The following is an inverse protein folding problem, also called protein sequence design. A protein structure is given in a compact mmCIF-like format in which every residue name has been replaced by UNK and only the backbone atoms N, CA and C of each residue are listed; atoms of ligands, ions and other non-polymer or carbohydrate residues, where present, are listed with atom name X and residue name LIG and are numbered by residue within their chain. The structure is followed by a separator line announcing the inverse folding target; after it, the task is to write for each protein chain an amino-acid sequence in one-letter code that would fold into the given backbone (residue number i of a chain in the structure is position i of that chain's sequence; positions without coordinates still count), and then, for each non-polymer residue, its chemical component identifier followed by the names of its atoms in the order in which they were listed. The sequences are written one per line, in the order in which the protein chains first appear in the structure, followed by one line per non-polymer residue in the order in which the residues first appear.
data_IF_615457068338
#
_entry.id   IF_615457068338
#
_cell.length_a   1.000
_cell.length_b   1.000
_cell.length_c   1.000
_cell.angle_alpha   90.00
_cell.angle_beta   90.00
_cell.angle_gamma   90.00
#
_symmetry.space_group_name_H-M   'P 1'
#
loop_
_entity.id
_entity.type
_entity.pdbx_description
1 polymer ?
#
# COMPACT_ATOMS: atom_id res chain seq x y z
N UNK A 1 79.31 38.09 26.92
CA UNK A 1 79.69 39.20 26.24
C UNK A 1 78.24 39.27 25.26
N UNK A 2 77.58 40.02 25.90
CA UNK A 2 76.61 41.47 25.33
C UNK A 2 75.62 40.66 24.23
N UNK A 3 74.48 41.11 24.65
CA UNK A 3 73.21 41.57 24.03
C UNK A 3 73.12 42.87 23.58
N UNK A 4 72.97 43.37 21.88
CA UNK A 4 72.10 44.30 22.18
C UNK A 4 70.91 44.62 21.09
N UNK A 5 69.96 44.45 21.22
CA UNK A 5 68.95 45.49 21.21
C UNK A 5 68.05 45.64 19.60
N UNK A 6 67.24 45.23 19.57
CA UNK A 6 66.14 45.52 18.28
C UNK A 6 66.09 47.14 18.00
N UNK A 7 65.73 47.74 16.94
CA UNK A 7 64.62 48.57 16.67
C UNK A 7 63.85 48.04 15.13
N UNK A 8 62.49 48.48 15.73
CA UNK A 8 61.10 48.65 14.69
C UNK A 8 61.42 49.14 13.43
N UNK A 9 60.62 48.65 12.31
CA UNK A 9 59.64 49.82 11.66
C UNK A 9 58.93 48.58 10.75
N UNK A 10 57.60 49.11 10.60
CA UNK A 10 56.50 48.28 10.19
C UNK A 10 56.09 48.74 8.69
N UNK A 11 55.41 47.83 7.73
CA UNK A 11 55.14 48.51 6.54
C UNK A 11 53.81 46.71 6.74
N UNK A 12 52.89 47.69 5.98
CA UNK A 12 51.50 46.97 6.10
C UNK A 12 51.66 46.36 5.01
N UNK A 13 50.91 45.48 4.25
CA UNK A 13 50.47 44.91 2.72
C UNK A 13 49.63 43.61 3.26
N UNK A 14 48.19 43.40 3.42
CA UNK A 14 47.38 42.71 2.68
C UNK A 14 47.49 41.15 3.17
N UNK A 15 46.95 40.61 3.68
CA UNK A 15 46.72 39.27 3.80
C UNK A 15 45.32 39.01 2.95
N UNK A 16 44.87 38.29 1.77
CA UNK A 16 44.08 37.74 1.29
C UNK A 16 43.79 36.08 2.40
N UNK A 17 43.04 35.87 2.83
CA UNK A 17 43.04 34.78 3.99
C UNK A 17 41.61 34.48 3.28
N UNK A 18 41.55 33.26 2.06
CA UNK A 18 40.80 32.81 1.40
C UNK A 18 39.80 31.46 2.54
N UNK A 19 38.48 32.49 3.62
CA UNK A 19 37.64 31.35 4.61
C UNK A 19 37.04 30.79 3.97
N UNK A 20 37.50 29.52 3.17
CA UNK A 20 35.98 28.77 3.18
C UNK A 20 35.17 28.31 4.00
N UNK A 21 34.28 29.13 4.33
CA UNK A 21 32.84 29.00 4.83
C UNK A 21 32.39 27.70 4.53
N UNK A 22 32.58 26.47 5.26
CA UNK A 22 31.93 25.64 5.29
C UNK A 22 30.64 25.73 5.56
N UNK A 23 29.41 26.55 5.08
CA UNK A 23 28.03 26.65 5.08
C UNK A 23 27.78 25.06 5.85
N UNK A 24 27.26 24.55 6.72
CA UNK A 24 26.68 23.55 6.97
C UNK A 24 25.71 23.64 5.89
N UNK A 25 24.99 22.67 5.23
CA UNK A 25 23.83 22.31 4.77
C UNK A 25 23.07 22.20 5.78
N UNK A 26 22.58 22.84 6.88
CA UNK A 26 21.26 22.25 7.12
C UNK A 26 20.19 21.51 6.23
N UNK A 27 20.01 20.53 6.57
CA UNK A 27 18.78 19.57 5.61
C UNK A 27 17.55 20.26 5.81
N UNK A 28 17.39 21.17 5.22
CA UNK A 28 16.47 22.04 4.93
C UNK A 28 14.75 20.90 5.12
N UNK A 29 14.54 20.78 6.69
CA UNK A 29 13.38 20.12 6.72
C UNK A 29 12.08 21.30 5.96
N UNK A 30 11.47 20.01 5.55
CA UNK A 30 10.49 19.99 4.84
C UNK A 30 9.85 21.78 5.19
N UNK A 31 9.48 22.13 3.66
CA UNK A 31 9.04 24.15 4.02
C UNK A 31 7.81 23.57 4.41
N UNK A 32 6.97 24.23 5.43
CA UNK A 32 5.83 24.25 5.63
C UNK A 32 4.79 24.75 4.58
N UNK A 33 4.00 23.97 3.95
CA UNK A 33 2.84 25.11 2.86
C UNK A 33 2.59 26.50 3.30
N UNK A 34 2.95 27.60 2.83
CA UNK A 34 2.17 28.89 2.92
C UNK A 34 0.64 29.05 1.91
N UNK A 35 -0.10 28.68 2.33
CA UNK A 35 -1.11 29.08 1.77
C UNK A 35 -2.63 27.80 2.09
N UNK A 36 -3.61 28.55 2.42
CA UNK A 36 -4.64 27.78 3.38
C UNK A 36 -5.31 27.16 2.25
N UNK A 37 -5.19 25.75 1.59
CA UNK A 37 -5.98 24.81 0.68
C UNK A 37 -4.65 23.49 0.90
N UNK A 38 -4.19 23.33 2.09
CA UNK A 38 -3.52 22.10 2.63
C UNK A 38 -4.93 21.55 3.53
N UNK A 39 -5.49 20.83 2.63
CA UNK A 39 -6.26 19.70 3.91
C UNK A 39 -5.39 18.64 4.04
N UNK A 40 -4.38 18.71 5.20
CA UNK A 40 -3.66 17.57 6.21
C UNK A 40 -4.94 17.08 6.69
N UNK A 41 -5.24 16.04 5.79
CA UNK A 41 -5.77 14.77 6.93
C UNK A 41 -5.17 13.75 7.69
N UNK A 42 -6.41 13.89 9.36
CA UNK A 42 -5.59 13.10 10.13
C UNK A 42 -5.46 11.71 9.38
N UNK A 43 -3.92 11.66 9.56
CA UNK A 43 -4.03 10.21 9.43
C UNK A 43 -3.05 9.87 10.72
N UNK A 44 -3.96 8.95 11.45
CA UNK A 44 -3.97 7.81 12.51
C UNK A 44 -4.84 8.74 13.76
N UNK A 45 -5.96 8.57 14.19
CA UNK A 45 -6.41 8.71 15.03
C UNK A 45 -6.01 7.21 16.06
N UNK A 46 -5.02 7.17 17.08
CA UNK A 46 -4.88 6.46 18.28
C UNK A 46 -6.39 5.53 18.27
N UNK A 47 -6.25 4.45 17.66
CA UNK A 47 -7.26 3.11 18.22
C UNK A 47 -7.22 2.71 19.84
N UNK A 48 -8.49 2.98 20.38
CA UNK A 48 -8.05 2.66 21.60
C UNK A 48 -8.16 1.08 22.13
N UNK A 49 -8.51 0.59 21.40
CA UNK A 49 -8.07 -1.26 21.55
C UNK A 49 -6.87 -1.73 20.79
N UNK A 50 -5.94 -2.48 21.19
CA UNK A 50 -4.97 -3.02 20.24
C UNK A 50 -4.43 -4.54 20.79
N UNK A 51 -4.17 -5.45 19.83
CA UNK A 51 -3.93 -6.79 19.78
C UNK A 51 -2.54 -6.92 19.10
N UNK A 52 -1.90 -7.56 19.67
CA UNK A 52 -0.92 -8.17 19.01
C UNK A 52 -1.28 -9.55 18.48
N UNK A 53 -0.89 -10.29 16.86
CA UNK A 53 -1.15 -11.30 16.19
C UNK A 53 -0.64 -12.79 16.93
N UNK A 54 0.65 -12.74 17.82
CA UNK A 54 0.73 -13.55 18.06
C UNK A 54 -0.10 -13.84 19.45
N UNK A 55 -0.98 -13.22 20.19
CA UNK A 55 -1.66 -13.35 21.12
C UNK A 55 -2.70 -14.48 20.37
N UNK A 56 -3.08 -14.61 19.12
CA UNK A 56 -3.90 -15.46 18.35
C UNK A 56 -3.15 -16.82 18.17
N UNK A 57 -2.07 -17.21 18.27
CA UNK A 57 -1.74 -18.29 18.38
C UNK A 57 -0.64 -18.10 17.08
N UNK A 58 -0.60 -17.16 16.52
CA UNK A 58 0.35 -17.16 14.83
C UNK A 58 1.89 -17.26 15.16
N UNK A 59 2.36 -17.60 14.25
CA UNK A 59 3.70 -18.51 14.51
C UNK A 59 4.48 -17.84 13.07
N UNK A 60 5.48 -16.85 13.53
CA UNK A 60 6.33 -16.13 12.37
C UNK A 60 7.14 -16.63 11.56
N UNK A 61 7.16 -18.01 11.52
CA UNK A 61 7.71 -18.93 10.74
C UNK A 61 8.02 -19.07 9.23
N UNK A 62 7.29 -18.46 8.70
CA UNK A 62 6.49 -18.56 7.24
C UNK A 62 6.24 -19.47 6.80
N UNK A 63 5.80 -20.28 7.84
CA UNK A 63 5.72 -21.59 7.13
C UNK A 63 4.49 -21.87 7.66
N UNK A 64 3.98 -21.70 9.08
CA UNK A 64 2.49 -21.96 9.75
C UNK A 64 1.40 -21.39 9.14
N UNK A 65 0.66 -21.82 8.66
CA UNK A 65 -0.90 -20.73 8.07
C UNK A 65 -0.99 -20.25 9.47
N UNK A 66 -0.98 -19.03 8.89
CA UNK A 66 -1.69 -18.18 10.46
C UNK A 66 -3.26 -17.39 10.19
N UNK A 67 -3.79 -17.94 8.87
CA UNK A 67 -5.38 -17.76 8.34
C UNK A 67 -6.41 -17.66 9.74
N UNK A 68 -6.13 -18.91 10.13
CA UNK A 68 -6.96 -18.91 11.44
C UNK A 68 -6.91 -17.70 12.66
N UNK A 69 -5.22 -17.57 12.85
CA UNK A 69 -5.46 -16.31 13.70
C UNK A 69 -5.54 -14.92 13.12
N UNK A 70 -5.08 -14.83 12.11
CA UNK A 70 -5.82 -13.51 11.66
C UNK A 70 -7.30 -13.22 11.73
N UNK A 71 -8.00 -14.21 10.93
CA UNK A 71 -9.26 -14.08 11.51
C UNK A 71 -10.17 -14.14 13.02
N UNK A 72 -9.06 -14.83 13.48
CA UNK A 72 -9.38 -15.06 14.88
C UNK A 72 -9.44 -13.88 15.89
N UNK A 73 -8.19 -12.97 15.42
CA UNK A 73 -7.90 -11.52 15.84
C UNK A 73 -8.73 -10.33 15.43
N UNK A 74 -9.13 -10.61 13.98
CA UNK A 74 -10.42 -9.63 13.58
C UNK A 74 -11.85 -10.07 14.36
N UNK A 75 -11.92 -10.88 14.66
CA UNK A 75 -13.37 -11.01 15.25
C UNK A 75 -13.67 -11.07 16.71
N UNK A 76 -12.29 -11.04 17.37
CA UNK A 76 -11.78 -10.35 18.57
C UNK A 76 -12.03 -8.79 18.56
N UNK A 77 -11.73 -8.33 17.93
CA UNK A 77 -11.40 -7.02 17.90
C UNK A 77 -12.35 -6.19 17.38
N UNK A 78 -13.32 -7.00 16.49
CA UNK A 78 -14.44 -6.45 15.56
C UNK A 78 -15.49 -5.26 16.52
N UNK A 79 -16.12 -6.09 18.32
CA UNK A 79 -16.75 -5.65 18.81
C UNK A 79 -16.54 -4.59 19.41
N UNK A 80 -14.75 -4.23 19.55
CA UNK A 80 -14.27 -3.51 20.23
C UNK A 80 -13.80 -1.76 19.71
N UNK A 81 -13.98 -2.53 17.82
CA UNK A 81 -13.54 -0.93 16.87
C UNK A 81 -14.90 -0.06 17.18
N UNK A 82 -15.86 -0.59 17.04
CA UNK A 82 -17.40 0.35 17.59
C UNK A 82 -16.93 1.40 18.53
N UNK A 83 -16.56 1.04 20.19
CA UNK A 83 -16.20 1.53 20.88
C UNK A 83 -15.02 2.59 20.73
N UNK A 84 -13.97 3.15 20.35
CA UNK A 84 -13.02 3.68 19.77
C UNK A 84 -12.23 3.29 18.85
N UNK A 85 -12.25 1.93 17.77
CA UNK A 85 -11.04 1.48 16.88
C UNK A 85 -10.78 0.94 17.62
N UNK A 86 -10.34 0.03 16.82
CA UNK A 86 -9.24 -0.99 16.83
C UNK A 86 -7.83 -1.37 15.92
N UNK A 87 -6.92 -1.70 16.78
CA UNK A 87 -5.60 -2.17 15.94
C UNK A 87 -5.12 -3.46 16.00
N UNK A 88 -4.63 -4.44 15.08
CA UNK A 88 -4.12 -5.48 14.94
C UNK A 88 -2.35 -5.16 14.33
N UNK A 89 -1.42 -5.33 15.59
CA UNK A 89 -0.41 -5.37 15.41
C UNK A 89 -0.03 -6.44 14.71
N UNK A 90 0.80 -6.51 13.98
CA UNK A 90 1.62 -7.65 13.07
C UNK A 90 3.20 -7.33 13.16
N UNK A 91 3.63 -8.23 14.26
CA UNK A 91 5.18 -8.03 14.90
C UNK A 91 5.97 -8.42 13.67
N UNK A 92 7.27 -8.42 13.90
CA UNK A 92 8.47 -9.11 13.33
C UNK A 92 8.49 -10.26 13.17
N UNK A 93 8.75 -11.10 12.14
CA UNK A 93 7.70 -12.41 11.39
C UNK A 93 7.75 -12.35 10.41
N UNK A 94 7.49 -13.70 9.28
CA UNK A 94 6.97 -14.26 8.25
C UNK A 94 5.92 -14.78 8.62
N UNK A 95 4.85 -14.30 7.55
CA UNK A 95 3.33 -14.68 8.49
C UNK A 95 2.57 -15.17 7.37
N UNK A 96 2.82 -16.37 6.94
CA UNK A 96 2.08 -17.23 5.92
C UNK A 96 0.55 -17.34 6.23
N UNK A 97 -0.30 -16.79 5.19
CA UNK A 97 -1.97 -16.76 5.20
C UNK A 97 -2.42 -16.82 4.21
N UNK A 98 -3.54 -17.57 4.07
CA UNK A 98 -4.69 -17.07 3.13
C UNK A 98 -5.70 -15.76 3.45
N UNK A 99 -6.47 -15.79 2.35
CA UNK A 99 -7.91 -14.65 2.40
C UNK A 99 -8.00 -14.20 4.26
N UNK A 100 -8.42 -13.12 4.89
CA UNK A 100 -8.91 -12.43 5.81
C UNK A 100 -9.20 -11.25 5.51
N UNK A 101 -10.50 -11.00 6.31
CA UNK A 101 -11.95 -9.79 6.09
C UNK A 101 -11.66 -8.59 7.14
N UNK A 102 -11.08 -7.91 6.60
CA UNK A 102 -11.32 -6.36 8.38
C UNK A 102 -12.47 -6.05 8.22
N UNK A 103 -12.38 -4.74 9.03
CA UNK A 103 -13.97 -4.50 9.63
C UNK A 103 -13.77 -2.81 9.77
N UNK A 104 -14.79 -2.10 10.27
CA UNK A 104 -15.11 -1.03 10.41
C UNK A 104 -14.18 -0.34 11.40
N UNK A 105 -13.62 1.18 11.53
CA UNK A 105 -12.59 1.47 12.62
C UNK A 105 -11.46 0.80 12.52
N UNK A 106 -11.11 -0.05 12.26
CA UNK A 106 -9.71 -0.62 12.24
C UNK A 106 -8.53 -0.35 12.06
N UNK A 107 -7.29 -0.52 12.14
CA UNK A 107 -6.15 -0.13 12.02
C UNK A 107 -5.64 -1.45 11.84
N UNK A 108 -5.24 -2.32 10.44
CA UNK A 108 -3.91 -3.21 10.41
C UNK A 108 -2.71 -2.83 10.06
N UNK A 109 -1.30 -2.81 11.74
CA UNK A 109 -0.07 -2.26 11.23
C UNK A 109 0.94 -3.53 11.27
N UNK A 110 1.24 -3.41 10.36
CA UNK A 110 2.99 -4.14 10.23
C UNK A 110 4.09 -3.13 10.61
N UNK A 111 4.84 -4.22 11.35
CA UNK A 111 6.21 -3.85 11.80
C UNK A 111 7.13 -4.14 10.94
N UNK A 112 8.37 -3.06 11.01
CA UNK A 112 8.97 -3.02 9.92
C UNK A 112 9.90 -4.05 9.08
N UNK A 113 9.79 -5.17 9.93
CA UNK A 113 10.82 -6.41 9.96
C UNK A 113 9.15 -7.50 9.47
N UNK A 114 8.04 -7.60 9.79
CA UNK A 114 7.21 -8.09 9.21
C UNK A 114 6.44 -8.58 7.94
N UNK A 115 6.61 -10.06 7.48
CA UNK A 115 5.95 -10.30 6.26
C UNK A 115 5.20 -10.76 5.89
N UNK A 116 3.94 -10.35 5.57
CA UNK A 116 3.11 -11.34 5.89
C UNK A 116 3.32 -12.19 4.13
N UNK A 117 2.88 -13.19 3.81
CA UNK A 117 3.49 -14.34 2.98
C UNK A 117 1.81 -14.85 2.29
N UNK A 118 1.37 -14.38 1.55
CA UNK A 118 0.12 -14.76 0.31
C UNK A 118 0.27 -16.11 0.66
N UNK A 119 -0.70 -17.36 1.01
CA UNK A 119 -0.89 -18.70 0.56
C UNK A 119 -0.72 -19.18 -0.97
N UNK A 120 0.02 -20.06 -0.96
CA UNK A 120 0.06 -20.70 -1.88
C UNK A 120 -0.97 -21.83 -2.56
N UNK A 121 -1.99 -22.23 -0.94
CA UNK A 121 -2.52 -23.22 -0.77
C UNK A 121 -4.05 -22.24 -1.77
N UNK A 122 -5.03 -23.13 -2.69
CA UNK A 122 -5.93 -22.09 -3.15
C UNK A 122 -6.94 -22.31 -2.06
N UNK A 123 -7.48 -23.32 -1.70
CA UNK A 123 -8.33 -23.40 -0.28
C UNK A 123 -8.42 -22.69 0.63
N UNK A 124 -7.73 -22.15 1.02
CA UNK A 124 -7.74 -20.77 1.92
C UNK A 124 -7.91 -18.98 1.20
N UNK A 125 -8.55 -19.14 -0.21
CA UNK A 125 -8.71 -18.45 -1.10
C UNK A 125 -10.54 -18.55 -1.19
N UNK A 126 -11.17 -17.99 -0.07
CA UNK A 126 -12.70 -18.43 -0.82
C UNK A 126 -13.44 -17.57 -1.60
N UNK A 127 -14.27 -18.32 -2.37
CA UNK A 127 -14.56 -17.56 -3.80
C UNK A 127 -15.39 -16.54 -3.07
N UNK A 128 -15.12 -15.52 -4.35
CA UNK A 128 -16.92 -14.61 -4.02
C UNK A 128 -17.21 -13.97 -5.72
N UNK A 129 -18.77 -13.39 -5.25
CA UNK A 129 -19.04 -12.58 -6.24
C UNK A 129 -18.52 -12.43 -7.27
N UNK A 130 -18.27 -12.37 -8.87
CA UNK A 130 -17.69 -11.57 -9.38
C UNK A 130 -18.26 -9.71 -9.09
N UNK A 131 -17.47 -9.19 -9.51
CA UNK A 131 -17.88 -7.35 -9.50
C UNK A 131 -19.04 -7.42 -10.55
N UNK A 132 -19.95 -6.47 -9.88
CA UNK A 132 -21.14 -6.17 -10.73
C UNK A 132 -21.16 -5.45 -11.78
N UNK A 133 -20.08 -4.36 -12.01
CA UNK A 133 -19.53 -3.35 -12.83
C UNK A 133 -18.99 -4.11 -14.02
N UNK A 134 -18.38 -5.46 -13.36
CA UNK A 134 -17.69 -6.09 -14.91
C UNK A 134 -18.49 -7.13 -15.54
N UNK A 135 -19.35 -8.31 -14.75
CA UNK A 135 -20.44 -8.97 -14.94
C UNK A 135 -19.69 -10.69 -15.67
N UNK A 136 -18.61 -10.16 -15.39
CA UNK A 136 -17.50 -11.83 -15.49
C UNK A 136 -16.61 -12.10 -14.56
N UNK A 137 -15.80 -12.84 -14.79
CA UNK A 137 -14.50 -13.09 -14.29
C UNK A 137 -13.23 -12.35 -14.76
N UNK A 138 -12.76 -11.74 -14.50
CA UNK A 138 -11.59 -11.22 -15.49
C UNK A 138 -10.33 -12.22 -16.18
N UNK A 139 -9.56 -13.31 -15.19
CA UNK A 139 -9.27 -14.17 -15.78
C UNK A 139 -9.77 -15.56 -16.08
N UNK A 140 -10.71 -15.78 -15.68
CA UNK A 140 -11.46 -16.83 -16.20
C UNK A 140 -13.11 -16.79 -15.41
N UNK A 141 -13.75 -17.94 -16.59
CA UNK A 141 -15.36 -17.41 -16.21
C UNK A 141 -16.31 -17.87 -15.09
N UNK A 142 -15.04 -19.03 -14.02
CA UNK A 142 -15.68 -19.49 -12.91
C UNK A 142 -15.75 -18.70 -11.66
N UNK A 143 -15.90 -17.17 -11.98
CA UNK A 143 -16.04 -16.45 -10.09
C UNK A 143 -14.46 -15.78 -10.41
N UNK A 144 -14.62 -15.58 -9.05
CA UNK A 144 -12.86 -14.82 -8.80
C UNK A 144 -12.76 -14.99 -6.69
N UNK A 145 -11.47 -15.57 -6.64
CA UNK A 145 -11.09 -15.88 -5.43
C UNK A 145 -11.30 -14.50 -4.69
N UNK A 146 -11.42 -14.15 -3.50
CA UNK A 146 -10.96 -13.47 -2.38
C UNK A 146 -9.76 -12.48 -2.31
N UNK A 147 -9.47 -11.62 -2.27
CA UNK A 147 -8.39 -11.08 -2.17
C UNK A 147 -7.49 -11.04 -0.89
N UNK A 148 -5.91 -11.09 -0.66
CA UNK A 148 -5.30 -11.37 0.62
C UNK A 148 -5.71 -10.76 1.77
N UNK A 149 -6.20 -9.57 1.48
CA UNK A 149 -6.25 -8.29 2.24
C UNK A 149 -8.07 -7.88 1.71
N UNK A 150 -9.37 -8.30 2.38
CA UNK A 150 -10.52 -7.79 1.57
C UNK A 150 -11.06 -7.16 2.59
N UNK A 151 -12.39 -6.31 2.08
CA UNK A 151 -13.37 -5.84 3.10
C UNK A 151 -14.02 -4.96 2.13
N UNK A 152 -15.35 -4.97 2.77
CA UNK A 152 -16.88 -4.45 1.75
C UNK A 152 -17.64 -4.03 2.88
N UNK A 153 -18.21 -2.73 2.67
CA UNK A 153 -18.92 -1.91 3.59
C UNK A 153 -18.82 -1.39 4.65
N UNK A 154 -17.14 -1.22 4.59
CA UNK A 154 -16.60 -0.78 6.13
C UNK A 154 -16.24 1.00 5.86
N UNK A 155 -16.08 1.59 6.99
CA UNK A 155 -16.00 2.98 7.23
C UNK A 155 -14.79 2.59 8.21
N UNK A 156 -13.55 4.17 7.96
CA UNK A 156 -12.62 4.17 8.72
C UNK A 156 -11.64 2.84 8.75
N UNK A 157 -10.97 2.96 7.68
CA UNK A 157 -9.74 1.52 7.76
C UNK A 157 -8.85 2.18 7.12
N UNK A 158 -7.72 1.49 8.63
CA UNK A 158 -6.23 2.17 8.28
C UNK A 158 -5.50 0.85 7.67
N UNK A 159 -4.64 0.40 6.47
CA UNK A 159 -3.58 -0.26 6.75
C UNK A 159 -2.26 0.42 6.45
N UNK A 160 -1.58 0.16 7.16
CA UNK A 160 0.29 0.56 7.30
C UNK A 160 0.65 0.09 8.48
N UNK A 161 2.34 0.93 8.28
CA UNK A 161 3.15 0.17 9.21
C UNK A 161 4.50 0.71 9.40
N UNK A 162 5.38 0.34 9.69
CA UNK A 162 6.98 0.73 9.40
C UNK A 162 7.93 0.43 8.40
N UNK A 163 6.76 0.54 7.52
CA UNK A 163 7.69 -0.17 6.32
C UNK A 163 7.48 -1.67 5.95
N UNK A 164 6.51 -2.01 6.63
CA UNK A 164 6.53 -4.00 6.61
C UNK A 164 5.83 -4.18 5.57
N UNK A 165 6.55 -5.62 5.22
CA UNK A 165 6.28 -6.35 3.41
C UNK A 165 4.91 -7.21 3.56
N UNK A 166 3.94 -7.35 2.37
CA UNK A 166 3.18 -7.86 2.08
C UNK A 166 3.27 -8.68 1.18
N UNK A 167 3.77 -10.13 0.78
CA UNK A 167 4.06 -10.33 -0.44
C UNK A 167 3.10 -11.59 -0.87
N UNK A 168 2.67 -11.01 -2.51
CA UNK A 168 1.81 -12.06 -2.77
C UNK A 168 1.87 -13.39 -3.23
N UNK A 169 3.55 -13.58 -3.14
CA UNK A 169 3.90 -15.29 -3.58
C UNK A 169 3.42 -15.37 -5.28
N UNK A 170 3.45 -14.19 -5.75
CA UNK A 170 2.56 -14.44 -7.27
C UNK A 170 3.20 -15.21 -8.57
N UNK A 171 3.90 -15.71 -8.25
CA UNK A 171 4.52 -16.86 -9.15
C UNK A 171 3.94 -17.84 -9.41
N UNK A 172 3.14 -18.79 -8.53
CA UNK A 172 2.00 -19.71 -8.69
C UNK A 172 1.34 -19.25 -9.60
N UNK A 173 0.72 -18.12 -9.47
CA UNK A 173 -0.11 -17.53 -9.97
C UNK A 173 -0.31 -17.20 -11.62
N UNK A 174 0.87 -16.76 -11.73
CA UNK A 174 1.80 -16.25 -13.07
C UNK A 174 1.94 -17.44 -13.79
N UNK A 175 2.21 -18.62 -13.54
CA UNK A 175 2.57 -19.55 -14.09
C UNK A 175 1.41 -20.38 -14.62
N UNK A 176 -0.18 -20.40 -13.89
CA UNK A 176 -1.48 -21.03 -14.47
C UNK A 176 -1.66 -20.03 -14.84
N UNK A 177 -1.45 -18.74 -14.92
CA UNK A 177 -2.37 -17.56 -15.89
C UNK A 177 -1.29 -17.77 -17.53
N UNK A 178 -0.33 -18.14 -17.57
CA UNK A 178 0.64 -18.22 -18.90
C UNK A 178 0.34 -19.53 -19.56
N UNK A 179 -0.13 -20.96 -18.52
CA UNK A 179 -0.07 -21.65 -19.11
C UNK A 179 -2.06 -22.46 -19.07
N UNK A 180 -2.73 -20.77 -18.76
CA UNK A 180 -4.06 -21.05 -19.54
C UNK A 180 -4.76 -22.39 -18.38
N UNK A 181 -4.31 -22.57 -17.46
CA UNK A 181 -4.93 -23.48 -16.20
C UNK A 181 -5.72 -22.95 -15.25
N UNK A 182 -6.30 -21.69 -15.44
CA UNK A 182 -6.99 -20.99 -14.55
C UNK A 182 -8.52 -21.36 -14.27
N UNK A 183 -9.21 -21.71 -13.68
CA UNK A 183 -10.81 -22.19 -13.84
C UNK A 183 -11.59 -20.72 -13.07
N UNK A 184 -10.65 -19.78 -12.57
CA UNK A 184 -11.56 -19.00 -11.49
C UNK A 184 -10.23 -17.64 -11.78
N UNK A 185 -10.93 -16.56 -11.31
CA UNK A 185 -10.08 -15.04 -11.14
C UNK A 185 -8.84 -15.45 -10.42
N UNK A 186 -7.82 -14.90 -10.68
CA UNK A 186 -6.53 -14.78 -9.36
C UNK A 186 -7.15 -13.86 -8.59
N UNK A 187 -6.72 -13.82 -7.30
CA UNK A 187 -7.36 -13.07 -6.12
C UNK A 187 -6.24 -11.83 -6.28
N UNK A 188 -6.69 -10.40 -5.53
CA UNK A 188 -5.90 -9.59 -5.70
C UNK A 188 -4.94 -9.36 -4.25
N UNK A 189 -3.78 -8.86 -3.85
CA UNK A 189 -3.51 -8.42 -2.73
C UNK A 189 -4.26 -7.41 -1.85
N UNK A 190 -4.72 -6.30 -2.05
CA UNK A 190 -5.48 -5.72 -1.36
C UNK A 190 -6.67 -5.31 -1.76
N UNK A 191 -8.10 -5.56 -1.53
CA UNK A 191 -9.17 -5.06 -2.07
C UNK A 191 -9.99 -4.53 -0.38
N UNK A 192 -10.45 -3.35 -1.19
CA UNK A 192 -11.41 -2.73 -0.39
C UNK A 192 -12.88 -2.34 -0.89
N UNK A 193 -14.06 -2.64 -0.76
CA UNK A 193 -15.23 -2.77 -1.69
C UNK A 193 -16.29 -1.72 -0.78
N UNK A 194 -16.77 -0.89 -1.57
CA UNK A 194 -18.28 -0.16 -1.02
C UNK A 194 -17.83 0.09 0.42
N UNK A 195 -16.65 1.24 0.65
CA UNK A 195 -16.33 1.11 1.35
C UNK A 195 -15.81 3.17 2.01
N UNK A 196 -16.15 3.62 3.16
CA UNK A 196 -15.21 4.93 3.24
C UNK A 196 -14.13 4.69 4.16
N UNK A 197 -13.53 6.18 3.92
CA UNK A 197 -12.40 6.61 4.67
C UNK A 197 -11.28 5.79 4.67
N UNK A 198 -10.88 5.37 3.89
CA UNK A 198 -10.12 4.36 3.85
C UNK A 198 -8.13 4.75 3.67
N UNK A 199 -7.64 4.30 4.63
CA UNK A 199 -6.04 4.52 4.08
C UNK A 199 -5.59 3.42 3.96
N UNK A 200 -4.20 3.40 2.84
CA UNK A 200 -3.03 3.06 3.19
C UNK A 200 -2.11 3.38 2.92
N UNK A 201 -1.22 2.96 3.55
CA UNK A 201 0.43 3.72 3.62
C UNK A 201 1.55 3.09 4.44
N UNK A 202 2.89 3.16 3.79
CA UNK A 202 3.86 2.96 4.30
C UNK A 202 4.25 1.57 4.62
N UNK A 203 3.68 1.38 3.20
CA UNK A 203 4.57 -0.30 3.10
C UNK A 203 5.20 -0.83 2.18
N UNK A 204 5.65 -1.72 2.03
CA UNK A 204 6.07 -2.37 0.92
C UNK A 204 5.23 -3.71 0.37
N UNK A 205 4.55 -3.57 -1.00
CA UNK A 205 3.76 -4.68 -1.51
C UNK A 205 4.90 -5.40 -2.57
N UNK A 206 4.75 -6.75 -2.58
CA UNK A 206 5.56 -7.42 -3.72
C UNK A 206 4.81 -8.55 -4.11
N UNK A 207 5.02 -8.69 -5.42
CA UNK A 207 4.74 -10.21 -6.36
C UNK A 207 3.15 -10.73 -5.94
N UNK A 208 2.34 -9.82 -6.34
CA UNK A 208 0.79 -10.05 -6.39
C UNK A 208 0.32 -10.96 -7.20
N UNK A 209 -0.03 -11.85 -6.92
CA UNK A 209 -1.19 -12.60 -8.04
C UNK A 209 -1.83 -12.30 -9.03
N UNK A 210 -2.52 -10.73 -8.37
CA UNK A 210 -2.71 -9.86 -10.38
C UNK A 210 -2.64 -8.21 -9.55
N UNK A 211 -3.46 -7.62 -9.41
CA UNK A 211 -3.53 -6.05 -9.38
C UNK A 211 -3.02 -6.69 -7.91
N UNK A 212 -2.31 -5.40 -7.46
CA UNK A 212 -1.79 -4.67 -6.15
C UNK A 212 -2.94 -4.20 -5.08
N UNK A 213 -3.14 -3.19 -5.45
CA UNK A 213 -4.12 -2.37 -4.35
C UNK A 213 -5.29 -1.84 -5.30
N UNK A 214 -6.48 -2.31 -4.98
CA UNK A 214 -7.96 -2.46 -5.64
C UNK A 214 -8.85 -1.37 -4.56
N UNK A 215 -9.17 -0.58 -4.38
CA UNK A 215 -10.54 0.30 -3.68
C UNK A 215 -11.24 0.29 -5.01
N UNK A 216 -12.33 -0.13 -4.93
CA UNK A 216 -13.92 -0.42 -5.84
C UNK A 216 -15.02 -0.13 -5.31
N UNK A 217 -15.63 1.25 -5.66
CA UNK A 217 -17.23 1.46 -5.36
C UNK A 217 -16.49 2.41 -3.88
N UNK A 218 -15.77 2.86 -3.77
CA UNK A 218 -15.46 3.64 -2.59
C UNK A 218 -15.11 5.05 -2.56
N UNK A 219 -15.21 5.58 -1.76
CA UNK A 219 -14.94 7.52 -1.59
C UNK A 219 -13.64 7.25 -0.08
N UNK A 220 -13.49 8.38 -0.44
CA UNK A 220 -12.72 9.61 0.33
C UNK A 220 -10.95 8.02 0.85
N UNK A 221 -10.62 8.23 -0.53
CA UNK A 221 -9.47 6.86 -0.24
C UNK A 221 -8.19 7.96 -0.29
N UNK A 222 -6.94 7.58 0.70
CA UNK A 222 -5.64 7.87 0.50
C UNK A 222 -5.14 7.00 0.63
N UNK A 223 -4.12 7.06 -0.66
CA UNK A 223 -3.22 5.90 -1.10
C UNK A 223 -2.01 6.76 -0.72
N UNK A 224 -0.87 6.02 0.13
CA UNK A 224 0.30 7.22 0.01
C UNK A 224 2.02 6.39 0.85
N UNK A 225 3.03 6.84 0.23
CA UNK A 225 4.17 6.15 0.37
C UNK A 225 4.24 4.69 0.21
N UNK A 226 3.98 4.30 -1.00
CA UNK A 226 3.84 2.88 -1.07
C UNK A 226 4.94 2.37 -1.81
N UNK A 227 5.65 1.27 -1.65
CA UNK A 227 6.80 0.88 -2.43
C UNK A 227 6.03 -0.99 -2.79
N UNK A 228 5.80 -0.39 -4.62
CA UNK A 228 5.19 -1.39 -5.44
C UNK A 228 6.15 -2.28 -6.31
N UNK A 229 6.38 -3.32 -5.99
CA UNK A 229 7.56 -3.77 -6.94
C UNK A 229 6.61 -6.17 -7.35
N UNK A 230 6.53 -5.83 -8.23
CA UNK A 230 6.68 -6.92 -9.20
C UNK A 230 7.78 -7.28 -10.72
N UNK A 231 8.12 -8.32 -10.62
CA UNK A 231 8.90 -8.21 -11.92
C UNK A 231 8.25 -7.71 -13.23
N UNK A 232 8.74 -7.34 -14.34
CA UNK A 232 8.53 -6.48 -15.21
C UNK A 232 7.47 -7.01 -16.32
N UNK A 233 7.57 -8.66 -16.10
CA UNK A 233 7.66 -9.69 -16.90
C UNK A 233 5.90 -10.37 -16.35
N UNK A 234 5.97 -10.10 -15.24
CA UNK A 234 4.49 -10.75 -14.74
C UNK A 234 3.14 -10.12 -14.88
N UNK A 235 1.93 -10.76 -15.14
CA UNK A 235 1.11 -10.57 -15.83
C UNK A 235 -0.07 -10.00 -15.08
N UNK A 236 -0.63 -8.99 -15.60
CA UNK A 236 -1.58 -7.81 -14.61
C UNK A 236 -1.34 -7.86 -13.40
N UNK A 237 -0.14 -7.18 -13.00
CA UNK A 237 0.17 -6.85 -11.79
C UNK A 237 0.44 -5.02 -11.60
N UNK A 238 -1.13 -4.79 -11.87
CA UNK A 238 -1.21 -3.48 -11.84
C UNK A 238 -1.07 -2.54 -10.76
N UNK A 239 -0.77 -1.49 -10.65
CA UNK A 239 -0.20 -1.11 -8.87
C UNK A 239 -1.06 0.07 -8.42
N UNK A 240 -2.12 0.35 -8.53
CA UNK A 240 -2.92 0.89 -7.73
C UNK A 240 -4.31 1.31 -8.85
N UNK A 241 -5.67 0.67 -8.95
CA UNK A 241 -6.79 0.34 -9.65
C UNK A 241 -7.97 1.34 -9.00
N UNK A 242 -7.78 2.59 -8.98
CA UNK A 242 -9.03 3.03 -8.26
C UNK A 242 -10.25 2.54 -9.31
N UNK A 243 -11.36 2.26 -8.83
CA UNK A 243 -12.15 1.31 -9.95
C UNK A 243 -13.85 2.43 -9.28
N UNK A 244 -14.53 2.97 -9.80
CA UNK A 244 -15.62 4.01 -9.54
C UNK A 244 -15.37 4.20 -8.40
N UNK A 245 -14.39 4.91 -7.86
CA UNK A 245 -13.84 5.87 -7.13
C UNK A 245 -14.17 6.97 -6.33
N UNK A 246 -14.34 7.71 -5.72
CA UNK A 246 -14.52 8.94 -5.60
C UNK A 246 -13.50 9.36 -4.36
N UNK A 247 -13.40 11.21 -4.71
CA UNK A 247 -12.21 11.96 -3.48
C UNK A 247 -11.22 10.80 -3.25
N UNK A 248 -10.41 10.33 -4.31
CA UNK A 248 -9.23 9.60 -4.16
C UNK A 248 -7.79 10.25 -4.19
N UNK A 249 -6.96 10.45 -3.51
CA UNK A 249 -5.87 10.91 -3.76
C UNK A 249 -4.83 9.69 -3.40
N UNK A 250 -3.61 9.75 -4.45
CA UNK A 250 -2.77 8.78 -4.45
C UNK A 250 -1.14 9.60 -4.75
N UNK A 251 -0.58 9.37 -3.75
CA UNK A 251 0.89 10.31 -3.78
C UNK A 251 2.17 9.46 -3.01
N UNK A 252 3.28 9.76 -3.47
CA UNK A 252 4.20 9.65 -3.09
C UNK A 252 4.64 8.44 -3.15
N UNK A 253 4.62 7.41 -4.07
CA UNK A 253 4.20 6.17 -4.19
C UNK A 253 5.74 5.81 -5.44
N UNK A 254 6.22 4.98 -4.96
CA UNK A 254 7.37 4.23 -6.39
C UNK A 254 6.76 2.80 -6.67
N UNK A 255 6.75 3.02 -7.67
CA UNK A 255 5.65 1.40 -8.39
C UNK A 255 7.17 0.97 -9.34
N UNK A 256 7.12 -0.42 -9.40
CA UNK A 256 7.53 -1.29 -10.06
C UNK A 256 6.22 -2.35 -10.81
N UNK A 257 6.12 -2.26 -11.58
CA UNK A 257 4.88 -3.36 -12.54
C UNK A 257 5.16 -4.01 -13.81
N UNK A 258 4.84 -5.11 -13.63
CA UNK A 258 4.76 -6.00 -14.86
C UNK A 258 3.24 -5.42 -16.34
N UNK A 259 2.30 -4.63 -15.61
CA UNK A 259 1.34 -4.04 -16.06
C UNK A 259 1.43 -2.62 -15.58
N UNK A 260 0.29 -1.78 -15.89
CA UNK A 260 0.39 -0.14 -15.54
C UNK A 260 0.48 -0.01 -13.74
N UNK A 261 1.19 1.03 -13.97
CA UNK A 261 1.57 1.75 -12.45
C UNK A 261 0.06 2.14 -11.87
N UNK A 262 -0.90 2.70 -12.22
CA UNK A 262 -1.66 3.33 -11.61
C UNK A 262 -3.17 3.18 -12.88
N UNK A 263 -3.79 2.45 -12.62
CA UNK A 263 -4.81 2.54 -13.43
C UNK A 263 -6.34 2.90 -13.40
N UNK A 264 -6.74 3.55 -13.82
CA UNK A 264 -8.16 4.05 -13.19
C UNK A 264 -9.27 3.43 -13.84
N UNK A 265 -10.63 2.88 -13.51
CA UNK A 265 -11.37 2.00 -13.87
C UNK A 265 -12.76 2.50 -13.65
N UNK A 266 -13.49 2.41 -14.40
CA UNK A 266 -15.04 1.85 -14.20
C UNK A 266 -15.87 1.05 -14.16
N UNK A 267 -15.54 -0.03 -14.51
CA UNK A 267 -16.52 -1.01 -15.02
C UNK A 267 -16.13 -1.48 -16.46
N UNK A 268 -17.03 -2.82 -16.89
CA UNK A 268 -16.80 -2.79 -18.24
C UNK A 268 -18.32 -2.70 -18.65
N UNK A 269 -17.85 -2.45 -20.68
CA UNK A 269 -18.91 -2.89 -21.38
C UNK A 269 -20.15 -2.35 -20.86
N UNK A 270 -21.27 -3.54 -21.33
CA UNK A 270 -23.08 -2.77 -20.50
C UNK A 270 -23.11 -3.15 -18.98
N UNK A 271 -22.16 -3.85 -18.29
CA UNK A 271 -22.20 -3.76 -17.43
C UNK A 271 -21.32 -2.84 -16.37
N UNK A 272 -20.77 -2.13 -16.98
CA UNK A 272 -19.98 -0.58 -15.84
C UNK A 272 -21.25 0.38 -16.55
N UNK A 273 -21.68 0.34 -17.46
CA UNK A 273 -22.23 1.54 -18.29
C UNK A 273 -23.26 1.34 -16.98
N UNK A 274 -24.39 0.06 -16.86
CA UNK A 274 -25.68 -0.09 -16.14
C UNK A 274 -25.39 0.07 -14.44
N UNK A 275 -24.17 -0.16 -14.63
CA UNK A 275 -23.62 -0.04 -12.71
C UNK A 275 -23.41 1.55 -12.91
N UNK A 276 -22.95 2.27 -13.82
CA UNK A 276 -23.27 3.82 -13.94
C UNK A 276 -22.40 5.03 -13.02
N UNK A 277 -21.03 4.07 -12.23
CA UNK A 277 -20.25 4.80 -11.00
C UNK A 277 -19.69 5.33 -11.65
N UNK A 278 -18.88 6.46 -11.87
CA UNK A 278 -17.70 6.65 -12.23
C UNK A 278 -16.23 6.90 -11.27
N UNK A 279 -14.89 6.83 -11.85
CA UNK A 279 -14.12 7.03 -11.07
C UNK A 279 -14.34 8.55 -11.33
N UNK A 280 -13.91 9.60 -9.82
CA UNK A 280 -14.30 11.41 -9.88
C UNK A 280 -13.51 12.00 -8.85
N UNK A 281 -13.09 12.91 -9.18
CA UNK A 281 -12.41 13.49 -7.99
C UNK A 281 -10.74 12.79 -7.62
N UNK A 282 -10.08 12.68 -8.42
CA UNK A 282 -9.16 11.79 -8.59
C UNK A 282 -7.77 12.75 -7.89
N UNK A 283 -6.91 12.55 -7.17
CA UNK A 283 -5.79 13.64 -7.58
C UNK A 283 -4.43 12.16 -7.28
N UNK A 284 -4.03 12.62 -8.10
CA UNK A 284 -2.48 11.63 -8.49
C UNK A 284 -0.93 12.57 -8.49
N UNK A 285 0.24 12.51 -7.58
CA UNK A 285 0.94 13.16 -7.42
C UNK A 285 2.57 12.74 -6.72
N UNK A 286 3.49 13.03 -7.46
CA UNK A 286 4.70 12.66 -6.91
C UNK A 286 4.81 11.05 -7.06
N UNK A 287 4.36 10.37 -8.50
CA UNK A 287 4.31 8.93 -8.61
C UNK A 287 6.14 8.69 -9.02
N UNK A 288 6.81 7.87 -9.09
CA UNK A 288 7.86 7.05 -9.76
C UNK A 288 7.32 5.65 -10.48
N UNK A 289 7.44 5.87 -11.40
CA UNK A 289 6.73 4.28 -12.23
C UNK A 289 7.80 4.42 -12.69
N UNK A 290 8.20 2.53 -13.14
CA UNK A 290 8.73 1.76 -14.35
C UNK A 290 7.91 0.68 -14.61
N UNK A 291 7.15 0.67 -15.53
CA UNK A 291 6.58 -0.39 -16.34
C UNK A 291 6.84 0.12 -18.14
N UNK A 292 7.78 -0.84 -18.82
CA UNK A 292 8.32 -0.78 -19.72
C UNK A 292 7.51 -0.70 -20.26
N UNK A 293 6.52 -1.70 -20.68
CA UNK A 293 5.82 -2.35 -21.46
C UNK A 293 4.30 -1.79 -21.49
N UNK A 294 3.77 -0.67 -20.78
CA UNK A 294 2.84 -0.58 -20.18
C UNK A 294 2.90 0.89 -20.03
N UNK A 295 1.41 1.73 -19.30
CA UNK A 295 1.47 2.85 -18.67
C UNK A 295 1.75 2.93 -17.49
N UNK A 296 2.63 4.59 -17.11
CA UNK A 296 2.63 5.04 -15.75
C UNK A 296 1.55 5.87 -15.19
N UNK A 297 0.06 6.34 -15.76
CA UNK A 297 -1.13 5.41 -15.46
C UNK A 297 -2.13 5.59 -16.95
N UNK A 298 -2.56 5.21 -16.71
CA UNK A 298 -3.77 4.18 -17.30
C UNK A 298 -5.24 5.12 -17.08
N UNK A 299 -5.87 4.94 -17.97
CA UNK A 299 -7.53 5.27 -18.14
C UNK A 299 -8.03 3.90 -19.06
N UNK A 300 -8.44 2.89 -18.15
CA UNK A 300 -9.50 2.04 -18.96
C UNK A 300 -9.38 0.73 -17.79
#
# INVERSE_FOLDING_TARGET
MDLPRKPTQAHVSAAVILLALVSLATVDGRKPCPNSNCEEFPAINCRKYSAVLTEFGAVGDGVTSNTHAFRQAIEHLKPLAAAGGAQLFVPAGKWLTGSFNLTSHFTLFLHKDAQILASQDESEWPLVAILPSYGRGRDAPGGRFSSLIYGTNLTDVVITGNNGTIDGQGSYWWDKFHKNELNVTRPYLIEIMYSDQIQISNLTLVNSPSWFVHPIYSSNVIIQGLTILAPIDSPNTDGIDPDSCTNTRIEDCFIVSGDDCIAVKSGWDQYGIRFGMPTEHLLIRRLTCISPDSAGIALG
#
